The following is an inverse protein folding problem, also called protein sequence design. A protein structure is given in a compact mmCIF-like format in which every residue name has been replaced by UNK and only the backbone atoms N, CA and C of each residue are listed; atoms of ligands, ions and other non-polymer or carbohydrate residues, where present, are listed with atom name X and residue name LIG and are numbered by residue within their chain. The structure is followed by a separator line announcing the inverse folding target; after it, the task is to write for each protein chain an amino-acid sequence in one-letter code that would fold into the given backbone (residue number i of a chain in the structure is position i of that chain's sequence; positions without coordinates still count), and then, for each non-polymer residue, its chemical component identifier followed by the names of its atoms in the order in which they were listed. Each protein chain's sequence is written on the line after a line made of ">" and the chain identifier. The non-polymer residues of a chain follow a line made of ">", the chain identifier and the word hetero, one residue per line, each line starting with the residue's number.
data_IF_579601014109
#
_entry.id   IF_579601014109
#
_cell.length_a   1.000
_cell.length_b   1.000
_cell.length_c   1.000
_cell.angle_alpha   90.00
_cell.angle_beta   90.00
_cell.angle_gamma   90.00
#
_symmetry.space_group_name_H-M   'P 1'
#
loop_
_entity.id
_entity.type
_entity.pdbx_description
1 polymer ?
#
# COMPACT_ATOMS: atom_id res chain seq x y z
N UNK A 1 46.62 77.10 36.26
CA UNK A 1 46.92 77.28 35.12
C UNK A 1 48.10 75.87 34.55
N UNK A 2 49.39 76.09 35.38
CA UNK A 2 50.06 74.67 34.94
C UNK A 2 50.10 73.71 35.93
N UNK A 3 49.91 73.92 37.32
CA UNK A 3 49.08 72.67 37.85
C UNK A 3 48.05 71.72 37.52
N UNK A 4 46.84 72.57 36.67
CA UNK A 4 45.57 72.62 36.09
C UNK A 4 46.16 71.26 34.78
N UNK A 5 47.04 71.92 33.87
CA UNK A 5 47.58 71.38 32.90
C UNK A 5 47.80 70.28 32.70
N UNK A 6 48.93 70.14 34.02
CA UNK A 6 49.75 69.06 34.53
C UNK A 6 48.55 68.09 35.01
N UNK A 7 48.03 68.01 35.77
CA UNK A 7 46.82 66.91 36.16
C UNK A 7 45.99 66.98 35.24
N UNK A 8 45.51 67.64 33.94
CA UNK A 8 44.74 66.75 33.33
C UNK A 8 45.88 65.92 32.12
N UNK A 9 47.03 66.21 31.79
CA UNK A 9 47.78 65.34 31.38
C UNK A 9 48.25 64.24 32.01
N UNK A 10 48.29 64.04 33.11
CA UNK A 10 48.42 63.09 34.48
C UNK A 10 46.86 62.26 34.25
N UNK A 11 45.45 62.80 33.72
CA UNK A 11 44.90 61.58 33.81
C UNK A 11 44.82 60.55 32.57
N UNK A 12 45.45 61.29 31.58
CA UNK A 12 45.59 60.65 30.34
C UNK A 12 46.20 59.33 30.35
N UNK A 13 47.09 59.82 31.57
CA UNK A 13 48.35 58.53 32.05
C UNK A 13 47.61 57.44 32.57
N UNK A 14 46.40 57.87 33.77
CA UNK A 14 45.73 56.83 34.56
C UNK A 14 44.66 56.02 33.49
N UNK A 15 45.42 55.30 32.62
CA UNK A 15 44.49 54.16 31.44
C UNK A 15 44.62 52.89 32.77
N UNK A 16 43.32 52.15 33.27
CA UNK A 16 42.92 51.67 33.80
C UNK A 16 42.89 50.45 32.62
N UNK A 17 43.86 49.71 32.86
CA UNK A 17 43.57 48.61 31.61
C UNK A 17 43.14 47.39 31.68
N UNK A 18 42.69 47.11 33.32
CA UNK A 18 41.63 46.33 33.66
C UNK A 18 40.48 46.66 33.07
N UNK A 19 40.13 47.83 33.26
CA UNK A 19 38.41 48.51 32.90
C UNK A 19 38.46 48.25 31.37
N UNK A 20 39.20 48.55 30.51
CA UNK A 20 39.45 47.63 29.15
C UNK A 20 39.30 46.50 28.88
N UNK A 21 40.31 45.95 29.33
CA UNK A 21 40.05 44.07 29.46
C UNK A 21 39.56 43.51 29.99
N UNK A 22 38.66 43.29 30.81
CA UNK A 22 37.65 42.49 31.42
C UNK A 22 36.45 42.35 30.79
N UNK A 23 35.91 43.81 29.92
CA UNK A 23 34.86 43.64 28.83
C UNK A 23 35.21 42.05 27.66
N UNK A 24 36.09 42.36 27.25
CA UNK A 24 36.84 41.69 26.69
C UNK A 24 37.08 40.09 26.90
N UNK A 25 37.57 39.76 28.25
CA UNK A 25 37.41 38.24 28.87
C UNK A 25 36.30 37.69 29.25
N UNK A 26 35.25 38.81 29.42
CA UNK A 26 33.89 38.26 29.65
C UNK A 26 33.38 37.92 28.59
N UNK A 27 33.58 38.29 27.31
CA UNK A 27 32.99 38.11 26.01
C UNK A 27 33.63 36.55 25.33
N UNK A 28 35.24 36.63 25.74
CA UNK A 28 35.73 35.57 25.86
C UNK A 28 35.05 34.36 26.10
N UNK A 29 35.02 34.81 27.54
CA UNK A 29 34.39 33.25 28.01
C UNK A 29 32.84 33.11 27.83
N UNK A 30 32.16 33.92 27.06
CA UNK A 30 30.79 33.77 26.72
C UNK A 30 30.99 32.89 25.42
N UNK A 31 31.70 33.36 24.27
CA UNK A 31 32.40 32.82 23.04
C UNK A 31 32.64 31.63 23.03
N UNK A 32 33.25 31.65 24.46
CA UNK A 32 34.03 29.94 24.58
C UNK A 32 32.82 28.43 24.99
N UNK A 33 31.80 29.58 26.01
CA UNK A 33 30.50 28.70 26.49
C UNK A 33 29.73 28.37 25.43
N UNK A 34 29.41 29.39 24.66
CA UNK A 34 28.37 29.03 23.15
C UNK A 34 28.77 27.93 22.47
N UNK A 35 30.55 28.43 21.94
CA UNK A 35 31.29 26.78 21.18
C UNK A 35 30.96 25.76 21.59
N UNK A 36 30.98 25.63 23.00
CA UNK A 36 30.99 23.95 23.46
C UNK A 36 29.40 23.81 23.42
N UNK A 37 28.28 24.63 23.86
CA UNK A 37 27.05 24.61 23.44
C UNK A 37 26.71 24.30 22.05
N UNK A 38 27.58 24.89 20.76
CA UNK A 38 27.36 24.23 19.74
C UNK A 38 27.72 23.36 19.64
N UNK A 39 29.26 22.62 19.77
CA UNK A 39 29.39 21.43 20.01
C UNK A 39 28.92 20.10 20.39
N UNK A 40 28.07 20.42 21.33
CA UNK A 40 27.42 18.91 22.03
C UNK A 40 25.60 19.41 21.00
N UNK A 41 25.27 20.34 20.54
CA UNK A 41 24.18 20.39 19.30
C UNK A 41 24.57 19.37 18.58
N UNK A 42 25.40 19.77 17.48
CA UNK A 42 26.36 18.98 16.29
C UNK A 42 26.50 17.61 16.88
N UNK A 43 26.83 17.33 17.93
CA UNK A 43 27.03 15.41 18.48
C UNK A 43 25.35 15.62 18.49
N UNK A 44 24.20 15.79 19.41
CA UNK A 44 23.10 15.71 19.26
C UNK A 44 22.45 15.55 17.70
N UNK A 45 22.36 16.40 17.04
CA UNK A 45 22.05 16.14 15.69
C UNK A 45 22.59 15.23 14.97
N UNK A 46 23.92 14.65 14.92
CA UNK A 46 25.03 13.53 14.39
C UNK A 46 24.04 12.72 14.61
N UNK A 47 23.77 12.21 16.14
CA UNK A 47 23.41 11.22 17.17
C UNK A 47 21.65 10.87 16.76
N UNK A 48 20.99 11.48 16.47
CA UNK A 48 19.55 11.96 15.83
C UNK A 48 19.50 11.04 14.29
N UNK A 49 20.64 11.87 13.29
CA UNK A 49 20.18 11.29 12.11
C UNK A 49 20.81 9.63 12.03
N UNK A 50 21.86 9.42 12.49
CA UNK A 50 21.91 8.28 12.92
C UNK A 50 21.42 7.37 13.07
N UNK A 51 20.52 7.67 14.36
CA UNK A 51 19.29 6.55 15.15
C UNK A 51 18.36 6.41 13.82
N UNK A 52 17.87 7.91 13.33
CA UNK A 52 16.88 7.72 11.99
C UNK A 52 17.44 7.00 10.82
N UNK A 53 18.34 6.91 10.37
CA UNK A 53 19.03 6.00 9.22
C UNK A 53 19.22 4.44 9.51
N UNK A 54 19.73 4.42 11.21
CA UNK A 54 20.04 2.89 11.49
C UNK A 54 18.42 1.93 12.06
N UNK A 55 17.61 2.61 12.42
CA UNK A 55 16.39 2.19 12.99
C UNK A 55 15.02 2.49 12.06
N UNK A 56 14.98 3.43 12.02
CA UNK A 56 13.53 4.07 11.33
C UNK A 56 13.84 3.86 9.50
N UNK A 57 14.86 4.04 9.08
CA UNK A 57 14.94 3.58 7.69
C UNK A 57 14.70 2.14 7.04
N UNK A 58 15.52 1.02 7.94
CA UNK A 58 15.09 -0.03 7.94
C UNK A 58 13.37 -0.66 8.26
N UNK A 59 13.08 -0.04 9.51
CA UNK A 59 11.48 0.07 9.95
C UNK A 59 10.79 0.06 8.91
N UNK A 60 10.90 1.21 8.13
CA UNK A 60 10.22 1.78 7.12
C UNK A 60 10.50 0.71 5.99
N UNK A 61 11.41 0.17 5.25
CA UNK A 61 11.56 -0.57 4.09
C UNK A 61 10.94 -1.88 4.61
N UNK A 62 11.14 -2.45 5.73
CA UNK A 62 10.07 -3.63 6.27
C UNK A 62 8.83 -3.53 6.11
N UNK A 63 8.35 -2.68 6.24
CA UNK A 63 6.86 -2.07 6.24
C UNK A 63 6.42 -1.71 4.74
N UNK A 64 7.38 -1.79 4.07
CA UNK A 64 7.20 -1.85 2.45
C UNK A 64 6.84 -3.42 1.92
N UNK A 65 8.17 -3.99 2.51
CA UNK A 65 7.65 -5.62 1.64
C UNK A 65 6.82 -6.65 2.36
N UNK A 66 6.07 -5.54 3.64
CA UNK A 66 5.00 -6.33 4.48
C UNK A 66 3.86 -5.55 3.63
N UNK A 67 3.61 -4.77 2.93
CA UNK A 67 2.34 -4.03 2.50
C UNK A 67 2.56 -4.62 1.04
N UNK A 68 3.94 -4.64 0.41
CA UNK A 68 3.67 -5.40 -0.97
C UNK A 68 3.42 -7.18 -1.26
N UNK A 69 3.35 -7.98 0.25
CA UNK A 69 2.89 -9.31 0.77
C UNK A 69 1.99 -8.94 0.63
N UNK A 70 1.56 -7.93 0.94
CA UNK A 70 -0.29 -8.04 1.22
C UNK A 70 -1.40 -7.25 0.41
N UNK A 71 -0.40 -6.79 -0.63
CA UNK A 71 -0.66 -6.18 -1.94
C UNK A 71 -1.30 -7.81 -2.94
N UNK A 72 -0.04 -8.46 -3.16
CA UNK A 72 0.13 -9.62 -3.37
C UNK A 72 -1.36 -11.05 -3.70
N UNK A 73 -1.71 -10.67 -1.76
CA UNK A 73 -2.64 -11.65 -1.58
C UNK A 73 -3.86 -11.16 -1.94
N UNK A 74 -3.94 -9.74 -1.80
CA UNK A 74 -5.37 -9.21 -2.05
C UNK A 74 -5.96 -8.98 -3.42
N UNK A 75 -4.39 -9.51 -4.85
CA UNK A 75 -5.16 -9.28 -5.94
C UNK A 75 -4.72 -11.00 -6.33
N UNK A 76 -3.95 -11.79 -5.57
CA UNK A 76 -4.68 -12.84 -5.36
C UNK A 76 -5.95 -13.39 -5.43
N UNK A 77 -6.97 -12.86 -4.19
CA UNK A 77 -8.38 -12.88 -3.79
C UNK A 77 -8.86 -12.86 -4.84
N UNK A 78 -8.71 -11.26 -4.99
CA UNK A 78 -9.91 -10.44 -6.86
C UNK A 78 -9.17 -11.47 -7.75
N UNK A 79 -8.56 -12.05 -8.38
CA UNK A 79 -8.35 -13.07 -9.35
C UNK A 79 -9.12 -14.26 -8.84
N UNK A 80 -9.25 -14.91 -7.47
CA UNK A 80 -9.99 -15.87 -7.23
C UNK A 80 -11.66 -15.46 -7.49
N UNK A 81 -11.91 -14.07 -7.16
CA UNK A 81 -13.29 -13.93 -7.03
C UNK A 81 -13.52 -13.85 -8.60
N UNK A 82 -12.89 -13.38 -9.40
CA UNK A 82 -13.20 -13.22 -11.06
C UNK A 82 -13.50 -14.51 -11.31
N UNK A 83 -13.11 -15.97 -10.65
CA UNK A 83 -12.81 -17.01 -11.25
C UNK A 83 -14.46 -17.49 -11.07
N UNK A 84 -14.56 -17.37 -9.38
CA UNK A 84 -15.65 -18.14 -9.10
C UNK A 84 -16.72 -16.60 -9.71
N UNK A 85 -16.79 -15.91 -9.99
CA UNK A 85 -17.78 -15.26 -11.09
C UNK A 85 -18.32 -16.03 -12.37
N UNK A 86 -17.05 -16.01 -12.83
CA UNK A 86 -17.03 -16.75 -14.16
C UNK A 86 -17.73 -17.94 -14.15
N UNK A 87 -17.55 -19.01 -13.31
CA UNK A 87 -17.78 -20.28 -13.25
C UNK A 87 -19.50 -20.14 -12.58
N UNK A 88 -19.74 -19.23 -11.89
CA UNK A 88 -20.97 -19.34 -11.88
C UNK A 88 -22.05 -18.35 -12.93
N UNK A 89 -21.63 -17.74 -13.59
CA UNK A 89 -22.21 -17.19 -14.85
C UNK A 89 -21.99 -18.19 -16.08
N UNK A 90 -21.28 -19.23 -15.81
CA UNK A 90 -21.73 -20.24 -17.19
C UNK A 90 -22.28 -21.10 -16.14
N UNK A 91 -22.70 -21.41 -15.11
CA UNK A 91 -23.64 -22.54 -14.74
C UNK A 91 -25.04 -21.81 -14.59
N UNK A 92 -25.20 -20.80 -14.37
CA UNK A 92 -26.32 -20.04 -14.75
C UNK A 92 -26.69 -19.91 -16.17
N UNK A 93 -26.47 -19.41 -17.07
CA UNK A 93 -26.48 -19.98 -18.22
C UNK A 93 -26.56 -21.17 -18.95
N UNK A 94 -25.81 -22.19 -18.11
CA UNK A 94 -26.65 -24.09 -18.73
C UNK A 94 -28.11 -24.22 -17.99
N UNK A 95 -28.21 -23.77 -16.67
CA UNK A 95 -29.45 -23.36 -15.96
C UNK A 95 -30.70 -23.21 -16.76
N UNK A 96 -30.68 -21.77 -17.31
CA UNK A 96 -31.28 -21.23 -17.93
C UNK A 96 -31.58 -21.73 -19.37
N UNK A 97 -30.37 -22.58 -20.05
CA UNK A 97 -31.40 -23.51 -20.99
C UNK A 97 -31.78 -25.06 -21.00
N UNK A 98 -31.46 -25.25 -19.56
CA UNK A 98 -31.62 -26.40 -19.33
C UNK A 98 -33.77 -26.29 -18.36
N UNK A 99 -33.87 -24.98 -18.20
CA UNK A 99 -35.24 -24.42 -17.72
C UNK A 99 -35.59 -24.36 -18.87
N UNK A 100 -35.63 -23.67 -19.94
CA UNK A 100 -36.24 -23.55 -20.98
C UNK A 100 -36.66 -24.73 -22.06
N UNK A 101 -35.56 -25.82 -21.66
CA UNK A 101 -35.83 -27.25 -22.51
C UNK A 101 -37.00 -27.84 -21.35
N UNK A 102 -36.73 -27.80 -21.06
CA UNK A 102 -37.83 -28.43 -19.77
C UNK A 102 -39.63 -27.54 -20.00
N UNK A 103 -39.37 -26.56 -19.74
CA UNK A 103 -40.58 -25.49 -20.23
C UNK A 103 -40.78 -25.85 -21.67
N UNK A 104 -40.48 -26.01 -22.42
CA UNK A 104 -40.35 -26.60 -23.99
C UNK A 104 -41.16 -28.53 -23.70
N UNK A 105 -40.58 -28.89 -22.78
CA UNK A 105 -40.67 -30.63 -23.00
C UNK A 105 -42.15 -30.60 -22.53
N UNK A 106 -43.05 -29.67 -21.74
CA UNK A 106 -44.49 -29.96 -21.45
C UNK A 106 -45.36 -29.51 -22.91
N UNK A 107 -44.68 -28.73 -23.82
CA UNK A 107 -45.98 -28.58 -25.13
C UNK A 107 -45.81 -29.66 -25.91
N UNK A 108 -44.17 -30.28 -25.73
CA UNK A 108 -43.93 -31.75 -26.78
C UNK A 108 -44.75 -32.82 -26.58
N UNK A 109 -44.65 -33.15 -24.81
CA UNK A 109 -45.24 -34.64 -24.34
C UNK A 109 -46.84 -34.43 -24.55
N UNK A 110 -47.42 -33.29 -24.96
CA UNK A 110 -48.95 -32.68 -25.32
C UNK A 110 -48.72 -33.45 -27.03
N UNK A 111 -48.32 -33.45 -28.16
CA UNK A 111 -48.01 -33.55 -28.89
C UNK A 111 -47.83 -35.09 -29.55
N UNK A 112 -47.62 -35.95 -28.38
CA UNK A 112 -47.14 -37.35 -28.66
C UNK A 112 -48.58 -38.14 -27.98
N UNK A 113 -49.62 -37.34 -27.60
CA UNK A 113 -50.75 -38.50 -27.06
C UNK A 113 -52.13 -37.98 -28.30
N UNK A 114 -51.78 -37.61 -29.59
CA UNK A 114 -52.52 -37.12 -30.43
C UNK A 114 -52.77 -38.47 -31.22
N UNK A 115 -53.32 -39.59 -31.43
CA UNK A 115 -54.07 -40.60 -31.90
C UNK A 115 -53.59 -40.78 -33.53
N UNK A 116 -52.54 -41.47 -33.91
CA UNK A 116 -52.19 -41.38 -34.97
C UNK A 116 -53.07 -41.75 -36.34
N UNK A 117 -54.40 -41.31 -36.72
CA UNK A 117 -54.90 -40.74 -38.01
C UNK A 117 -54.59 -39.84 -38.69
N UNK A 118 -53.58 -39.47 -39.52
CA UNK A 118 -53.91 -38.58 -40.71
C UNK A 118 -52.27 -38.72 -41.48
N UNK A 119 -52.46 -39.71 -42.60
CA UNK A 119 -51.52 -39.70 -43.72
C UNK A 119 -51.72 -38.16 -44.00
N UNK A 120 -50.31 -37.14 -44.79
CA UNK A 120 -49.62 -36.88 -45.70
C UNK A 120 -48.84 -35.69 -44.99
N UNK A 121 -47.85 -35.17 -45.93
CA UNK A 121 -46.58 -33.83 -46.18
C UNK A 121 -45.98 -33.94 -44.79
N UNK A 122 -44.38 -34.16 -44.83
CA UNK A 122 -43.14 -33.56 -44.36
C UNK A 122 -43.70 -32.10 -43.67
N UNK A 123 -43.40 -31.61 -43.01
CA UNK A 123 -42.71 -30.67 -42.28
C UNK A 123 -41.14 -31.07 -41.45
N UNK A 124 -40.33 -30.49 -42.28
CA UNK A 124 -38.36 -30.73 -41.65
C UNK A 124 -38.47 -29.89 -40.60
N UNK A 125 -38.54 -31.21 -39.36
CA UNK A 125 -38.88 -30.66 -38.27
C UNK A 125 -37.02 -30.59 -38.16
N UNK A 126 -36.75 -29.11 -37.66
CA UNK A 126 -35.53 -29.27 -37.48
C UNK A 126 -35.57 -29.45 -35.68
N UNK A 127 -34.81 -30.69 -35.31
CA UNK A 127 -34.28 -31.23 -34.45
C UNK A 127 -33.19 -30.14 -33.66
N UNK A 128 -33.93 -29.42 -33.18
CA UNK A 128 -33.04 -28.82 -31.98
C UNK A 128 -31.84 -29.53 -31.46
N UNK A 129 -31.34 -30.64 -31.67
CA UNK A 129 -30.62 -30.93 -30.31
C UNK A 129 -29.77 -29.85 -29.36
N UNK A 130 -30.73 -29.85 -28.16
CA UNK A 130 -29.90 -29.47 -27.45
C UNK A 130 -28.85 -29.97 -27.04
N UNK A 131 -27.66 -28.81 -26.50
CA UNK A 131 -26.62 -29.48 -26.53
C UNK A 131 -26.11 -30.24 -25.12
N UNK A 132 -25.42 -31.21 -25.84
CA UNK A 132 -25.09 -31.77 -24.85
C UNK A 132 -24.31 -31.24 -23.26
N UNK A 133 -24.72 -31.56 -22.03
CA UNK A 133 -24.51 -31.62 -20.68
C UNK A 133 -22.91 -31.89 -20.91
N UNK A 134 -22.08 -30.50 -20.54
CA UNK A 134 -20.75 -30.88 -20.01
C UNK A 134 -20.63 -30.17 -18.48
N UNK A 135 -19.94 -30.74 -17.89
CA UNK A 135 -19.56 -30.57 -16.42
C UNK A 135 -18.80 -29.42 -16.36
N UNK A 136 -19.11 -28.22 -15.79
CA UNK A 136 -18.17 -27.45 -15.21
C UNK A 136 -16.71 -27.49 -14.73
N UNK A 137 -15.91 -27.27 -14.92
CA UNK A 137 -14.31 -27.68 -14.69
C UNK A 137 -14.38 -26.83 -13.33
N UNK A 138 -13.61 -27.82 -12.37
CA UNK A 138 -13.07 -27.63 -10.69
C UNK A 138 -12.00 -26.79 -10.28
N UNK A 139 -11.89 -25.71 -10.02
CA UNK A 139 -10.88 -25.20 -9.93
C UNK A 139 -10.61 -25.31 -8.50
N UNK A 140 -9.07 -25.56 -8.53
CA UNK A 140 -8.13 -25.86 -7.17
C UNK A 140 -7.86 -24.45 -6.60
N UNK A 141 -7.72 -24.45 -5.41
CA UNK A 141 -7.60 -23.41 -4.33
C UNK A 141 -6.36 -22.66 -4.24
N UNK A 142 -5.37 -24.40 -4.55
CA UNK A 142 -4.29 -23.90 -4.42
C UNK A 142 -3.34 -23.15 -5.43
N UNK A 143 -4.35 -22.60 -6.61
CA UNK A 143 -3.59 -22.31 -7.74
C UNK A 143 -3.38 -20.91 -7.73
N UNK A 144 -4.48 -20.08 -6.72
CA UNK A 144 -4.51 -18.68 -6.21
C UNK A 144 -3.76 -18.52 -4.73
N UNK A 145 -3.99 -19.28 -3.99
CA UNK A 145 -3.10 -18.77 -2.95
C UNK A 145 -2.02 -20.01 -2.75
N UNK A 146 -1.23 -19.32 -2.65
CA UNK A 146 0.22 -20.24 -2.28
C UNK A 146 0.09 -20.70 -0.90
N UNK A 147 0.83 -21.45 0.10
CA UNK A 147 0.91 -21.96 1.15
C UNK A 147 1.82 -21.22 1.88
N UNK A 148 1.28 -20.58 3.27
CA UNK A 148 2.22 -19.88 3.85
C UNK A 148 3.70 -20.62 4.08
N UNK A 149 4.68 -20.10 3.37
CA UNK A 149 6.00 -20.64 3.62
C UNK A 149 6.20 -20.09 5.19
N UNK A 150 6.43 -20.94 6.13
CA UNK A 150 7.03 -20.41 7.49
C UNK A 150 8.43 -20.35 7.22
N UNK A 151 8.72 -19.01 7.27
CA UNK A 151 9.71 -18.98 7.37
C UNK A 151 10.48 -18.52 9.44
#
# INVERSE_FOLDING_TARGET
>A
MIQELANDYVSYMKVDMNKELSPLVDNLEDLLTRLEEFESLITMVQANGSQCLKNLVPDVVMCIDNLQTLCDRVDSLDTFVQQIRHDLDAVESQMDVAEADIGCAEGKLKSFLKPLFFKKSDPSTRTVKSPAYKPPDIFNTSNFFQPDTEQ
#
